data_IF_175824283792
#
_entry.id   IF_175824283792
#
_cell.length_a   1.000
_cell.length_b   1.000
_cell.length_c   1.000
_cell.angle_alpha   90.00
_cell.angle_beta   90.00
_cell.angle_gamma   90.00
#
_symmetry.space_group_name_H-M   'P 1'
#
loop_
_entity.id
_entity.type
_entity.pdbx_description
1 polymer ?
#
# COMPACT_ATOMS: atom_id res chain seq x y z
N UNK A 1 -12.26 5.83 -4.06
CA UNK A 1 -11.14 6.27 -3.12
C UNK A 1 -9.86 6.42 -3.65
N UNK A 2 -9.19 7.20 -2.89
CA UNK A 2 -7.65 7.66 -3.27
C UNK A 2 -6.67 6.60 -4.25
N UNK A 3 -6.61 5.71 -3.45
CA UNK A 3 -5.89 4.66 -3.97
C UNK A 3 -6.09 4.06 -5.31
N UNK A 4 -7.81 3.58 -5.50
CA UNK A 4 -7.99 3.24 -7.26
C UNK A 4 -7.22 3.85 -8.50
N UNK A 5 -7.31 5.55 -8.45
CA UNK A 5 -6.80 6.12 -9.20
C UNK A 5 -5.36 6.42 -9.27
N UNK A 6 -4.70 6.48 -8.56
CA UNK A 6 -3.25 6.72 -7.95
C UNK A 6 -2.50 5.86 -7.36
N UNK A 7 -2.70 4.50 -6.76
CA UNK A 7 -1.98 3.75 -6.41
C UNK A 7 -0.88 2.82 -7.59
N UNK A 8 -0.87 2.63 -8.82
CA UNK A 8 -0.78 2.25 -9.76
C UNK A 8 0.53 3.25 -10.25
N UNK A 9 0.37 4.14 -10.03
CA UNK A 9 1.04 5.38 -9.78
C UNK A 9 2.31 5.35 -9.37
N UNK A 10 2.38 4.75 -8.35
CA UNK A 10 3.68 4.44 -7.09
C UNK A 10 4.36 3.77 -7.64
N UNK A 11 5.55 4.40 -7.81
CA UNK A 11 6.75 3.39 -8.01
C UNK A 11 7.02 2.36 -7.68
N UNK A 12 7.47 1.05 -7.74
CA UNK A 12 8.17 0.45 -7.12
C UNK A 12 9.61 0.74 -5.81
N UNK A 13 9.37 0.29 -4.64
CA UNK A 13 10.18 0.99 -4.13
C UNK A 13 9.66 2.33 -3.28
N UNK A 14 9.00 2.98 -3.90
CA UNK A 14 8.04 4.16 -3.86
C UNK A 14 7.08 4.30 -2.47
N UNK A 15 6.71 5.57 -1.82
CA UNK A 15 5.93 5.13 -0.63
C UNK A 15 4.64 5.75 -0.43
N UNK A 16 3.68 5.02 0.16
CA UNK A 16 2.43 5.83 0.56
C UNK A 16 1.66 6.09 1.98
N UNK A 17 1.93 7.00 2.19
CA UNK A 17 1.59 7.90 3.63
C UNK A 17 0.23 8.09 3.90
N UNK A 18 -0.14 7.75 4.68
CA UNK A 18 -1.75 7.35 5.22
C UNK A 18 -1.86 8.36 6.82
N UNK A 19 -2.35 9.56 6.43
CA UNK A 19 -2.37 10.95 7.69
C UNK A 19 -3.25 10.29 8.66
N UNK A 20 -4.24 10.09 8.50
CA UNK A 20 -6.15 9.77 9.60
C UNK A 20 -5.76 8.08 9.80
N UNK A 21 -4.91 7.53 9.39
CA UNK A 21 -4.99 5.82 9.42
C UNK A 21 -5.46 5.46 10.94
N UNK A 22 -5.04 6.07 12.10
CA UNK A 22 -5.67 5.51 13.82
C UNK A 22 -6.71 6.28 13.66
N UNK A 23 -6.96 7.65 13.10
CA UNK A 23 -8.54 8.98 13.37
C UNK A 23 -9.72 7.89 13.50
N UNK A 24 -10.29 7.11 12.52
CA UNK A 24 -11.33 6.18 12.30
C UNK A 24 -10.87 4.74 11.40
N UNK A 25 -12.29 4.20 11.63
CA UNK A 25 -12.54 3.00 11.34
C UNK A 25 -12.86 2.83 9.47
N UNK A 26 -12.98 4.06 8.87
CA UNK A 26 -13.33 3.78 7.82
C UNK A 26 -12.06 3.67 6.55
N UNK A 27 -10.87 4.43 7.51
CA UNK A 27 -9.44 4.40 6.40
C UNK A 27 -8.96 3.16 6.56
N UNK A 28 -8.93 2.91 7.85
CA UNK A 28 -8.47 1.41 7.71
C UNK A 28 -8.89 0.23 6.99
N UNK A 29 -10.30 0.27 6.77
CA UNK A 29 -11.08 -0.52 5.90
C UNK A 29 -10.93 -0.31 4.54
N UNK A 30 -10.37 0.91 4.38
CA UNK A 30 -10.46 1.12 2.64
C UNK A 30 -9.20 1.02 2.31
N UNK A 31 -8.23 0.93 3.39
CA UNK A 31 -7.14 0.67 3.07
C UNK A 31 -6.96 -1.17 2.87
N UNK A 32 -7.68 -1.48 3.80
CA UNK A 32 -7.32 -3.14 3.34
C UNK A 32 -8.12 -4.17 3.06
N UNK A 33 -9.04 -3.08 2.56
CA UNK A 33 -10.38 -3.50 1.11
C UNK A 33 -9.30 -3.64 0.23
N UNK A 34 -8.84 -2.16 -0.08
CA UNK A 34 -7.92 -2.07 -1.52
C UNK A 34 -6.91 -3.17 -1.48
N UNK A 35 -6.11 -3.18 -0.58
CA UNK A 35 -4.97 -4.17 -0.49
C UNK A 35 -5.07 -5.49 -0.78
N UNK A 36 -6.19 -5.98 -0.35
CA UNK A 36 -6.92 -7.14 -0.64
C UNK A 36 -7.60 -7.50 -2.04
N UNK A 37 -8.22 -6.35 -2.14
CA UNK A 37 -9.27 -6.70 -3.10
C UNK A 37 -7.71 -6.69 -4.83
N UNK A 38 -6.66 -5.96 -4.81
CA UNK A 38 -5.81 -5.71 -5.75
C UNK A 38 -4.91 -6.27 -5.68
N UNK A 39 -4.99 -7.28 -4.78
CA UNK A 39 -3.74 -8.89 -4.08
C UNK A 39 -2.38 -8.31 -4.00
N UNK A 40 -2.04 -7.23 -3.39
CA UNK A 40 -1.06 -6.62 -3.28
C UNK A 40 -0.45 -7.40 -1.31
N UNK A 41 0.16 -7.88 -1.77
CA UNK A 41 0.90 -8.46 -0.40
C UNK A 41 2.39 -7.68 -0.40
N UNK A 42 2.75 -8.53 0.97
CA UNK A 42 4.09 -7.77 1.28
C UNK A 42 4.25 -5.91 1.79
N UNK A 43 3.05 -5.95 2.12
CA UNK A 43 3.14 -4.53 3.17
C UNK A 43 3.46 -4.42 3.94
N UNK A 44 4.01 -3.66 4.31
CA UNK A 44 4.54 -3.20 6.26
C UNK A 44 4.11 -1.67 6.44
N UNK A 45 3.12 -1.96 7.63
CA UNK A 45 2.75 -0.43 7.91
C UNK A 45 3.62 -0.09 8.60
N UNK A 46 4.26 1.56 8.72
CA UNK A 46 5.27 1.86 9.95
C UNK A 46 4.17 3.25 10.31
N UNK A 47 4.34 2.89 11.50
CA UNK A 47 3.81 4.41 12.54
C UNK A 47 5.19 5.15 12.20
N UNK A 48 4.03 6.32 11.30
CA UNK A 48 4.75 7.87 11.08
C UNK A 48 4.69 8.89 12.23
N UNK A 49 3.54 8.80 12.82
CA UNK A 49 3.26 9.91 14.14
C UNK A 49 1.96 9.12 14.69
N UNK A 50 0.65 9.73 15.57
CA UNK A 50 0.04 9.54 16.60
C UNK A 50 -1.29 8.81 15.75
N UNK A 51 -0.98 9.42 14.58
CA UNK A 51 -2.31 8.84 13.71
C UNK A 51 -2.01 8.04 12.31
N UNK A 52 -1.05 8.75 12.00
CA UNK A 52 -0.43 8.42 10.59
C UNK A 52 0.76 6.99 10.33
N UNK A 53 0.29 6.38 9.65
CA UNK A 53 1.25 5.21 9.01
C UNK A 53 1.90 5.64 7.74
N UNK A 54 2.71 4.75 7.62
CA UNK A 54 3.44 4.84 5.81
C UNK A 54 3.57 3.64 5.62
N UNK A 55 3.84 3.11 3.80
CA UNK A 55 4.44 2.04 3.69
C UNK A 55 5.32 2.17 2.29
N UNK A 56 6.19 1.36 1.87
CA UNK A 56 6.83 1.35 0.79
C UNK A 56 6.27 -0.02 -0.22
N UNK A 57 5.23 0.38 -1.15
CA UNK A 57 4.96 0.05 -2.12
C UNK A 57 6.30 -1.34 -2.46
N UNK A 58 5.57 -2.69 -2.13
CA UNK A 58 6.13 -3.77 -2.82
C UNK A 58 7.22 -4.17 -4.73
N UNK A 59 8.19 -4.68 -4.36
CA UNK A 59 8.30 -4.99 -5.58
C UNK A 59 7.32 -5.55 -6.53
N UNK A 60 6.78 -5.86 -7.17
CA UNK A 60 6.03 -6.79 -8.58
C UNK A 60 6.70 -7.68 -8.47
N UNK A 61 5.66 -8.93 -8.18
CA UNK A 61 6.20 -10.63 -8.35
C UNK A 61 6.75 -10.64 -9.62
N UNK A 62 8.16 -10.83 -9.83
CA UNK A 62 9.04 -10.94 -10.81
C UNK A 62 8.31 -12.13 -11.61
N UNK A 63 7.79 -12.21 -12.67
CA UNK A 63 7.51 -13.33 -13.45
C UNK A 63 8.76 -14.04 -13.46
N UNK A 64 8.95 -15.38 -13.44
CA UNK A 64 9.97 -15.99 -13.53
C UNK A 64 10.22 -16.21 -14.96
N UNK A 65 10.83 -15.43 -15.77
CA UNK A 65 11.61 -15.34 -16.92
C UNK A 65 12.83 -16.61 -16.70
N UNK A 66 12.94 -17.50 -16.82
CA UNK A 66 13.77 -18.33 -16.90
C UNK A 66 14.71 -18.04 -18.03
N UNK A 67 16.02 -17.54 -17.58
CA UNK A 67 17.09 -17.27 -19.12
C UNK A 67 17.95 -18.46 -19.16
N UNK A 68 18.13 -19.43 -20.08
CA UNK A 68 18.92 -20.46 -20.15
C UNK A 68 20.46 -19.47 -20.52
#
# INVERSE_FOLDING_TARGET
MILENFYDRVVEGGFVVLDDYWRGLGCREAVTGYLKEHQIQGVVLQQADLHGVYFQRPPRCKDETTDN
#
